data_IF_320396334983
#
_entry.id   IF_320396334983
#
_cell.length_a   1.000
_cell.length_b   1.000
_cell.length_c   1.000
_cell.angle_alpha   90.00
_cell.angle_beta   90.00
_cell.angle_gamma   90.00
#
_symmetry.space_group_name_H-M   'P 1'
#
loop_
_entity.id
_entity.type
_entity.pdbx_description
1 polymer ?
#
# COMPACT_ATOMS: atom_id res chain seq x y z
N UNK A 1 -6.75 19.57 -32.04
CA UNK A 1 -7.46 19.18 -31.39
C UNK A 1 -7.10 18.35 -30.21
N UNK A 2 -7.23 19.44 -28.81
CA UNK A 2 -6.47 18.57 -27.16
C UNK A 2 -7.05 17.84 -26.96
N UNK A 3 -6.85 16.35 -26.79
CA UNK A 3 -7.64 16.05 -25.82
C UNK A 3 -6.70 15.03 -24.90
N UNK A 4 -5.88 16.11 -24.26
CA UNK A 4 -4.99 15.88 -23.01
C UNK A 4 -5.45 16.55 -21.78
N UNK A 5 -6.37 16.85 -21.75
CA UNK A 5 -7.07 16.88 -20.40
C UNK A 5 -8.56 16.60 -19.98
N UNK A 6 -8.47 15.11 -20.06
CA UNK A 6 -9.92 14.69 -18.93
C UNK A 6 -8.78 14.23 -17.62
N UNK A 7 -9.01 15.30 -17.16
CA UNK A 7 -8.18 15.07 -15.43
C UNK A 7 -9.69 14.25 -15.23
N UNK A 8 -9.46 13.14 -14.57
CA UNK A 8 -10.65 12.50 -14.02
C UNK A 8 -9.96 13.08 -12.60
N UNK A 9 -10.65 13.73 -12.26
CA UNK A 9 -10.67 13.98 -11.02
C UNK A 9 -10.98 13.32 -9.79
N UNK A 10 -10.57 11.48 -9.86
CA UNK A 10 -10.41 10.78 -8.83
C UNK A 10 -9.95 9.67 -9.18
N UNK A 11 -9.57 8.79 -8.48
CA UNK A 11 -9.11 7.35 -8.69
C UNK A 11 -9.60 6.27 -9.82
N UNK A 12 -8.58 6.07 -10.64
CA UNK A 12 -8.72 5.23 -11.54
C UNK A 12 -9.39 4.03 -10.94
N UNK A 13 -10.48 3.39 -11.49
CA UNK A 13 -11.47 2.44 -11.15
C UNK A 13 -10.93 1.19 -11.12
N UNK A 14 -10.01 1.26 -12.03
CA UNK A 14 -9.00 -0.20 -11.80
C UNK A 14 -8.25 -0.13 -10.57
N UNK A 15 -7.35 1.26 -10.04
CA UNK A 15 -6.64 1.13 -9.51
C UNK A 15 -7.22 1.43 -7.92
N UNK A 16 -8.96 1.78 -7.63
CA UNK A 16 -9.88 1.29 -6.72
C UNK A 16 -10.03 -0.13 -6.42
N UNK A 17 -10.04 -0.51 -7.30
CA UNK A 17 -10.12 -2.22 -6.92
C UNK A 17 -9.18 -3.33 -6.93
N UNK A 18 -7.41 -2.61 -7.26
CA UNK A 18 -6.13 -3.27 -6.80
C UNK A 18 -6.11 -2.81 -5.45
N UNK A 19 -6.48 -1.68 -4.72
CA UNK A 19 -6.16 -1.32 -3.25
C UNK A 19 -7.50 -2.11 -2.73
N UNK A 20 -8.11 -2.59 -3.28
CA UNK A 20 -9.51 -3.74 -1.98
C UNK A 20 -8.46 -5.09 -2.32
N UNK A 21 -7.62 -5.92 -3.17
CA UNK A 21 -6.71 -6.71 -2.98
C UNK A 21 -5.68 -6.79 -1.88
N UNK A 22 -4.90 -5.67 -2.35
CA UNK A 22 -4.09 -4.72 -1.23
C UNK A 22 -4.73 -5.23 0.43
N UNK A 23 -5.32 -4.41 0.13
CA UNK A 23 -6.06 -4.44 1.98
C UNK A 23 -6.43 -6.18 2.18
N UNK A 24 -7.05 -7.12 1.11
CA UNK A 24 -8.01 -8.57 1.29
C UNK A 24 -6.77 -9.13 2.24
N UNK A 25 -5.39 -8.96 0.92
CA UNK A 25 -4.27 -9.35 1.30
C UNK A 25 -3.59 -9.39 2.56
N UNK A 26 -3.54 -8.41 3.02
CA UNK A 26 -2.69 -7.88 4.71
C UNK A 26 -4.01 -8.61 5.71
N UNK A 27 -5.33 -7.71 5.39
CA UNK A 27 -5.79 -8.56 6.44
C UNK A 27 -6.20 -10.57 6.52
N UNK A 28 -6.40 -10.78 5.30
CA UNK A 28 -5.94 -12.20 5.43
C UNK A 28 -4.80 -13.20 5.77
N UNK A 29 -3.65 -11.98 5.54
CA UNK A 29 -2.09 -12.78 6.60
C UNK A 29 -2.34 -12.63 8.00
N UNK A 30 -2.52 -11.43 8.81
CA UNK A 30 -2.59 -10.76 10.05
C UNK A 30 -4.08 -12.33 10.35
N UNK A 31 -5.20 -12.21 10.16
CA UNK A 31 -6.06 -13.23 10.18
C UNK A 31 -5.80 -14.80 10.85
N UNK A 32 -4.12 -14.85 9.94
CA UNK A 32 -3.88 -16.48 10.55
C UNK A 32 -3.19 -16.69 11.44
N UNK A 33 -3.10 -15.40 12.28
CA UNK A 33 -2.18 -15.01 13.87
C UNK A 33 -3.38 -14.95 14.69
N UNK A 34 -4.41 -14.27 14.13
CA UNK A 34 -5.59 -13.78 15.57
C UNK A 34 -6.03 -15.11 16.50
N UNK A 35 -6.15 -14.47 17.80
CA UNK A 35 -5.64 -15.21 19.19
C UNK A 35 -4.47 -15.97 19.44
N UNK A 36 -3.15 -15.78 18.94
CA UNK A 36 -1.97 -16.13 19.44
C UNK A 36 -1.23 -15.36 20.18
N UNK A 37 -1.49 -14.34 20.33
CA UNK A 37 -1.22 -13.18 21.32
C UNK A 37 -0.25 -12.66 21.07
N UNK A 38 0.52 -12.84 19.82
CA UNK A 38 1.36 -12.51 19.14
C UNK A 38 1.00 -10.93 18.14
N UNK A 39 1.08 -10.07 18.75
CA UNK A 39 1.09 -8.47 17.98
C UNK A 39 1.98 -8.52 16.67
N UNK A 40 3.22 -8.44 17.33
CA UNK A 40 4.45 -8.22 16.38
C UNK A 40 4.36 -9.12 15.17
N UNK A 41 4.15 -10.52 15.67
CA UNK A 41 4.07 -11.23 14.13
C UNK A 41 2.66 -11.36 13.72
N UNK A 42 1.99 -10.67 14.02
CA UNK A 42 0.46 -10.54 12.85
C UNK A 42 0.62 -9.32 12.02
N UNK A 43 1.21 -8.05 13.05
CA UNK A 43 1.82 -6.90 11.90
C UNK A 43 2.21 -7.14 11.02
N UNK A 44 3.83 -7.71 11.05
CA UNK A 44 4.74 -7.74 10.40
C UNK A 44 4.57 -8.74 9.01
N UNK A 45 3.25 -9.93 9.18
CA UNK A 45 2.99 -10.60 8.14
C UNK A 45 2.17 -9.59 7.18
N UNK A 46 1.35 -8.75 7.98
CA UNK A 46 0.09 -7.74 7.41
C UNK A 46 1.11 -6.79 6.71
N UNK A 47 2.00 -5.90 7.13
CA UNK A 47 2.99 -5.20 6.28
C UNK A 47 3.90 -5.44 5.07
N UNK A 48 4.36 -6.91 5.07
CA UNK A 48 4.96 -8.03 4.33
C UNK A 48 3.50 -7.84 3.19
N UNK A 49 2.91 -8.50 3.69
CA UNK A 49 1.96 -9.02 2.73
C UNK A 49 1.23 -7.69 1.56
N UNK A 50 1.07 -6.53 2.42
CA UNK A 50 0.62 -5.17 2.21
C UNK A 50 1.66 -4.73 0.73
N UNK A 51 2.84 -4.49 1.55
CA UNK A 51 3.61 -4.10 0.63
C UNK A 51 4.25 -4.91 -0.75
N UNK A 52 4.33 -6.08 -0.47
CA UNK A 52 4.23 -7.13 -1.99
C UNK A 52 2.93 -6.75 -2.66
N UNK A 53 1.99 -6.52 -2.23
CA UNK A 53 0.60 -6.29 -3.16
C UNK A 53 0.93 -4.90 -4.18
N UNK A 54 1.10 -3.49 -3.11
CA UNK A 54 1.52 -2.33 -3.28
C UNK A 54 2.33 -2.27 -4.28
N UNK A 55 3.41 -3.49 -4.52
CA UNK A 55 4.47 -2.97 -5.47
C UNK A 55 4.36 -3.44 -7.30
N UNK A 56 3.12 -4.49 -6.73
CA UNK A 56 2.46 -5.14 -7.63
C UNK A 56 1.08 -3.34 -8.95
N UNK A 57 1.09 -2.48 -8.23
CA UNK A 57 0.36 -1.43 -8.68
C UNK A 57 0.53 -0.37 -10.04
N UNK A 58 0.25 -0.06 -10.51
CA UNK A 58 0.65 0.68 -11.53
C UNK A 58 0.35 2.31 -10.99
N UNK A 59 1.00 2.26 -9.91
CA UNK A 59 1.23 3.94 -9.39
C UNK A 59 2.90 3.84 -9.23
N UNK A 60 3.20 5.77 -9.28
CA UNK A 60 4.15 5.71 -8.49
C UNK A 60 4.14 6.41 -7.05
N UNK A 61 3.90 5.33 -6.05
CA UNK A 61 3.46 5.62 -4.97
C UNK A 61 4.23 6.05 -3.73
N UNK A 62 4.71 7.14 -3.00
CA UNK A 62 5.02 7.82 -1.70
C UNK A 62 4.16 7.46 -0.63
N UNK A 63 4.83 6.63 0.46
CA UNK A 63 3.69 6.69 1.75
C UNK A 63 4.16 7.80 2.87
N UNK A 64 3.33 8.42 2.83
CA UNK A 64 3.27 9.65 3.53
C UNK A 64 2.54 9.50 5.30
N UNK A 65 1.84 8.43 5.34
CA UNK A 65 1.72 7.55 6.71
C UNK A 65 2.07 6.54 6.66
N UNK A 66 2.96 5.85 7.40
CA UNK A 66 3.33 4.80 7.78
C UNK A 66 3.75 3.85 9.11
N UNK A 67 4.49 2.93 8.56
CA UNK A 67 4.88 2.02 10.37
C UNK A 67 6.07 2.83 11.12
N UNK A 68 6.32 4.05 10.43
CA UNK A 68 7.56 4.94 11.42
C UNK A 68 8.26 5.55 10.91
N UNK A 69 9.35 5.99 11.11
CA UNK A 69 10.64 6.40 10.27
C UNK A 69 11.46 5.59 10.06
N UNK A 70 12.32 6.24 8.91
CA UNK A 70 12.72 4.82 8.31
C UNK A 70 13.96 3.84 8.76
N UNK A 71 14.25 4.43 10.14
CA UNK A 71 15.28 4.63 11.15
C UNK A 71 14.62 3.24 11.80
N UNK A 72 13.60 3.19 12.06
CA UNK A 72 12.18 2.69 12.92
C UNK A 72 11.57 1.48 12.57
N UNK A 73 11.41 1.67 10.93
CA UNK A 73 10.21 0.69 10.45
C UNK A 73 11.30 0.35 9.00
N UNK A 74 11.84 -1.37 8.97
CA UNK A 74 12.69 -1.37 7.71
C UNK A 74 11.63 -1.17 6.46
N UNK A 75 10.22 -1.25 6.18
CA UNK A 75 9.54 -1.62 5.34
C UNK A 75 8.40 -0.41 5.37
N UNK A 76 7.58 0.16 4.65
CA UNK A 76 6.73 1.07 4.74
C UNK A 76 6.54 2.04 5.74
N UNK A 77 7.45 2.64 5.79
CA UNK A 77 8.15 3.67 6.56
C UNK A 77 7.65 5.14 5.48
N UNK A 78 7.88 6.02 6.29
CA UNK A 78 7.41 7.29 5.76
C UNK A 78 8.29 8.01 4.84
N UNK A 79 8.16 8.04 3.70
CA UNK A 79 9.09 8.77 2.18
C UNK A 79 9.31 7.47 1.04
N UNK A 80 8.69 6.07 2.09
CA UNK A 80 8.70 4.86 0.79
C UNK A 80 8.33 4.85 -0.48
N UNK A 81 9.29 4.54 -1.74
CA UNK A 81 8.60 4.57 -2.67
C UNK A 81 8.01 2.88 -3.07
N UNK A 82 6.34 2.99 -3.31
CA UNK A 82 6.11 1.55 -3.68
C UNK A 82 5.30 1.84 -4.95
N UNK A 83 5.10 0.61 -5.53
CA UNK A 83 4.44 0.51 -6.80
C UNK A 83 5.50 0.39 -7.81
N UNK A 84 4.98 0.14 -8.92
CA UNK A 84 5.75 -0.63 -10.43
C UNK A 84 6.42 0.86 -11.00
N UNK A 85 6.20 1.51 -10.42
CA UNK A 85 6.77 3.67 -10.94
C UNK A 85 6.43 3.51 -12.49
N UNK A 86 4.99 2.66 -12.58
CA UNK A 86 4.52 3.29 -13.76
C UNK A 86 3.28 3.93 -13.78
N UNK A 87 2.36 5.33 -13.99
CA UNK A 87 1.19 5.65 -13.82
C UNK A 87 1.24 6.70 -12.46
N UNK A 88 0.30 7.06 -11.68
CA UNK A 88 -0.27 8.61 -11.69
C UNK A 88 0.72 8.35 -10.32
N UNK A 89 1.32 9.79 -10.28
CA UNK A 89 1.83 9.60 -8.74
C UNK A 89 0.91 9.90 -7.65
N UNK A 90 1.02 8.93 -6.32
CA UNK A 90 -0.06 9.15 -5.58
C UNK A 90 0.64 9.14 -3.79
N UNK A 91 0.35 9.98 -3.00
CA UNK A 91 0.81 9.97 -1.64
C UNK A 91 -0.45 8.84 -0.94
N UNK A 92 0.52 7.36 -0.04
CA UNK A 92 -0.18 6.85 0.54
C UNK A 92 -0.34 6.84 2.12
N UNK A 93 -1.70 6.85 2.34
CA UNK A 93 -1.41 6.59 3.82
C UNK A 93 -2.27 5.11 4.47
N UNK A 94 -1.42 4.27 5.38
CA UNK A 94 -1.25 2.73 5.81
C UNK A 94 -1.46 2.44 6.99
N UNK A 95 -1.92 1.41 7.15
CA UNK A 95 -1.97 0.68 8.68
C UNK A 95 -2.26 -0.45 8.07
N UNK A 96 -1.45 -1.27 8.31
CA UNK A 96 -1.50 -3.30 7.90
C UNK A 96 -2.26 -3.65 9.21
#
# INVERSE_FOLDING_TARGET
MNIAQNIVAGLDRILTMELVRVTERAAVAAARLRGRGDEKAADQVAVDAMREELNRLAINGTVVIGEGERDEAPMLYIGEEVGSGKGPAVGIALGP
#
